data_IF_110766426241
#
_entry.id   IF_110766426241
#
_cell.length_a   1.000
_cell.length_b   1.000
_cell.length_c   1.000
_cell.angle_alpha   90.00
_cell.angle_beta   90.00
_cell.angle_gamma   90.00
#
_symmetry.space_group_name_H-M   'P 1'
#
loop_
_entity.id
_entity.type
_entity.pdbx_description
1 polymer ?
#
# COMPACT_ATOMS: atom_id res chain seq x y z
N UNK A 1 16.35 -1.82 7.34
CA UNK A 1 15.01 -0.86 7.07
C UNK A 1 14.21 -0.92 7.90
N UNK A 2 13.32 0.19 8.60
CA UNK A 2 12.10 0.45 9.16
C UNK A 2 11.11 -0.60 8.66
N UNK A 3 10.70 -0.43 7.84
CA UNK A 3 9.69 -1.48 6.94
C UNK A 3 10.43 -2.88 6.88
N UNK A 4 11.74 -3.12 6.83
CA UNK A 4 11.74 -4.29 6.29
C UNK A 4 12.10 -4.40 4.98
N UNK A 5 12.00 -3.58 3.85
CA UNK A 5 12.18 -3.36 2.83
C UNK A 5 13.52 -2.32 1.97
N UNK A 6 14.12 -2.35 1.05
CA UNK A 6 15.25 -1.89 0.33
C UNK A 6 14.48 -0.26 0.11
N UNK A 7 15.30 -0.02 -0.17
CA UNK A 7 14.97 1.78 -0.82
C UNK A 7 14.36 1.78 -2.20
N UNK A 8 13.44 2.42 -2.67
CA UNK A 8 12.85 2.03 -3.98
C UNK A 8 11.73 0.54 -4.24
N UNK A 9 11.56 0.32 -3.00
CA UNK A 9 10.85 -1.64 -3.23
C UNK A 9 9.72 -1.29 -1.74
N UNK A 10 9.31 -0.47 -1.29
CA UNK A 10 9.07 -0.32 -0.10
C UNK A 10 7.83 -0.88 -0.49
N UNK A 11 6.84 -2.01 0.20
CA UNK A 11 5.35 -2.48 -0.02
C UNK A 11 4.61 -1.69 1.09
N UNK A 12 3.66 -1.28 0.98
CA UNK A 12 2.28 -1.73 2.32
C UNK A 12 2.06 -2.23 2.68
N UNK A 13 2.37 -4.10 2.34
CA UNK A 13 2.15 -5.43 2.47
C UNK A 13 3.24 -5.69 3.28
N UNK A 14 3.11 -6.65 4.00
CA UNK A 14 4.15 -7.86 4.85
C UNK A 14 5.52 -6.66 5.68
N UNK A 15 4.96 -5.39 5.77
CA UNK A 15 5.78 -4.33 6.80
C UNK A 15 6.43 -5.30 8.04
N UNK A 16 7.53 -5.30 8.24
CA UNK A 16 8.11 -5.74 9.83
C UNK A 16 7.12 -5.65 10.53
N UNK A 17 6.74 -4.63 10.93
CA UNK A 17 5.72 -4.32 11.87
C UNK A 17 4.56 -3.58 10.95
N UNK A 18 2.92 -3.97 11.08
CA UNK A 18 1.99 -2.95 11.21
C UNK A 18 1.96 -1.08 11.49
N UNK A 19 2.41 -0.45 10.36
CA UNK A 19 2.19 0.83 10.83
C UNK A 19 0.85 1.65 10.54
N UNK A 20 0.36 2.37 11.15
CA UNK A 20 -0.56 3.49 10.76
C UNK A 20 -0.75 3.77 9.35
N UNK A 21 -1.69 3.38 8.53
CA UNK A 21 -1.57 3.62 6.88
C UNK A 21 -2.60 4.01 6.81
N UNK A 22 -2.34 5.21 5.77
CA UNK A 22 -3.09 6.20 5.19
C UNK A 22 -3.00 6.48 3.77
N UNK A 23 -4.35 6.38 3.47
CA UNK A 23 -4.34 6.28 1.54
C UNK A 23 -5.47 7.64 1.06
N UNK A 24 -4.66 7.98 0.35
CA UNK A 24 -5.97 9.16 -0.22
C UNK A 24 -7.09 8.95 -1.16
N UNK A 25 -8.36 9.38 -0.33
CA UNK A 25 -9.77 8.56 -0.98
C UNK A 25 -9.92 8.40 -2.38
N UNK A 26 -9.03 9.06 -3.56
CA UNK A 26 -8.73 9.13 -4.86
C UNK A 26 -8.52 7.62 -5.02
N UNK A 27 -7.85 6.55 -4.44
CA UNK A 27 -7.55 5.85 -5.28
C UNK A 27 -9.37 4.69 -5.39
N UNK A 28 -10.33 4.62 -4.47
CA UNK A 28 -11.73 4.57 -4.64
C UNK A 28 -12.14 4.74 -5.65
N UNK A 29 -11.86 6.29 -6.44
CA UNK A 29 -12.07 6.20 -8.02
C UNK A 29 -11.63 5.25 -9.34
N UNK A 30 -11.02 4.13 -9.13
CA UNK A 30 -10.16 2.84 -10.26
C UNK A 30 -10.63 1.56 -9.11
N UNK A 31 -11.00 0.89 -10.34
CA UNK A 31 -11.07 -0.54 -9.78
C UNK A 31 -10.00 -1.48 -9.31
N UNK A 32 -8.53 -0.63 -9.47
CA UNK A 32 -7.56 -1.51 -9.56
C UNK A 32 -6.29 -0.20 -9.25
N UNK A 33 -5.31 -0.55 -8.43
CA UNK A 33 -4.51 0.06 -8.27
C UNK A 33 -3.56 -0.77 -8.05
N UNK A 34 -1.83 0.39 -8.55
CA UNK A 34 -0.72 -0.37 -8.89
C UNK A 34 0.22 -0.06 -6.77
N UNK A 35 0.73 -1.38 -6.60
CA UNK A 35 1.71 -1.23 -4.98
C UNK A 35 2.87 -1.60 -5.68
N UNK A 36 3.83 -1.54 -4.89
CA UNK A 36 5.19 -1.91 -4.88
C UNK A 36 4.65 -3.42 -4.65
N UNK A 37 5.46 -4.48 -5.21
CA UNK A 37 5.45 -5.57 -4.53
C UNK A 37 6.46 -5.86 -3.46
N UNK A 38 7.14 -4.76 -2.94
CA UNK A 38 8.52 -5.39 -2.02
C UNK A 38 9.73 -5.72 -3.11
N UNK A 39 9.88 -5.52 -4.26
CA UNK A 39 10.63 -6.12 -4.82
C UNK A 39 10.95 -5.06 -6.07
N UNK A 40 11.94 -4.73 -6.36
CA UNK A 40 12.34 -3.54 -7.43
C UNK A 40 11.65 -4.41 -8.90
N UNK A 41 11.20 -3.00 -9.36
CA UNK A 41 10.61 -3.82 -10.86
C UNK A 41 9.35 -5.01 -11.10
N UNK A 42 8.68 -4.63 -9.80
CA UNK A 42 7.48 -5.70 -9.61
C UNK A 42 6.35 -4.32 -8.61
N UNK A 43 5.07 -5.01 -8.78
CA UNK A 43 4.00 -4.36 -8.46
C UNK A 43 2.85 -5.10 -8.49
N UNK A 44 2.08 -5.21 -7.68
CA UNK A 44 1.08 -5.99 -7.08
C UNK A 44 -0.25 -5.21 -8.03
N UNK A 45 -1.15 -5.39 -8.44
CA UNK A 45 -2.54 -4.70 -9.28
C UNK A 45 -3.62 -5.76 -8.26
N UNK A 46 -4.35 -4.42 -7.59
CA UNK A 46 -5.42 -5.10 -6.43
C UNK A 46 -6.38 -3.81 -6.42
N UNK A 47 -8.02 -4.27 -5.71
CA UNK A 47 -8.67 -3.78 -5.77
C UNK A 47 -8.89 -2.90 -4.54
N UNK A 48 -8.59 -1.61 -4.11
CA UNK A 48 -8.20 -0.29 -3.39
C UNK A 48 -8.99 -1.15 -1.75
N UNK A 49 -10.53 -1.62 -1.95
CA UNK A 49 -11.02 -2.09 -1.01
C UNK A 49 -10.31 -3.16 -0.25
N UNK A 50 -9.64 -4.41 -1.09
CA UNK A 50 -8.99 -5.32 -0.53
C UNK A 50 -7.95 -5.14 -0.14
N UNK A 51 -7.05 -4.17 -0.63
CA UNK A 51 -5.67 -3.66 -0.21
C UNK A 51 -6.24 -3.07 1.53
N UNK A 52 -6.78 -1.95 1.30
CA UNK A 52 -7.30 -1.22 2.54
C UNK A 52 -7.53 -2.93 3.92
N UNK A 53 -8.31 -3.31 3.37
CA UNK A 53 -8.77 -4.71 4.60
C UNK A 53 -7.37 -5.62 4.79
N UNK A 54 -6.27 -5.90 4.03
CA UNK A 54 -5.03 -6.66 4.47
C UNK A 54 -4.36 -6.02 5.01
N UNK A 55 -4.12 -4.75 4.66
CA UNK A 55 -2.88 -3.88 5.05
C UNK A 55 -3.99 -2.77 6.48
N UNK A 56 -4.85 -3.11 6.89
CA UNK A 56 -5.83 -2.08 8.00
C UNK A 56 -5.84 -0.84 7.78
N UNK A 57 -5.74 -0.10 6.15
CA UNK A 57 -5.42 1.31 6.26
C UNK A 57 -6.60 1.92 6.08
N UNK A 58 -6.49 3.44 6.35
CA UNK A 58 -8.28 4.50 6.64
C UNK A 58 -7.99 4.88 5.35
N UNK A 59 -9.14 5.14 4.69
CA UNK A 59 -8.90 5.76 3.70
C UNK A 59 -9.19 7.43 3.87
N UNK A 60 -8.82 8.50 3.93
CA UNK A 60 -8.75 9.76 4.04
C UNK A 60 -8.42 10.78 3.22
N UNK A 61 -8.96 12.26 3.24
CA UNK A 61 -8.15 13.19 2.34
C UNK A 61 -6.79 14.02 3.09
N UNK A 62 -5.96 13.39 1.93
CA UNK A 62 -4.63 13.68 2.45
C UNK A 62 -4.49 15.17 1.36
N UNK A 63 -4.14 16.23 2.47
CA UNK A 63 -4.06 17.35 1.92
C UNK A 63 -2.72 17.57 0.61
#
# INVERSE_FOLDING_TARGET
>A
SVTGYIRGACSPIGMKKLFPTFIHFSCMDFDFIYVSAGIRSLQIKIAPNRLTDIINAQVVNLL
#
